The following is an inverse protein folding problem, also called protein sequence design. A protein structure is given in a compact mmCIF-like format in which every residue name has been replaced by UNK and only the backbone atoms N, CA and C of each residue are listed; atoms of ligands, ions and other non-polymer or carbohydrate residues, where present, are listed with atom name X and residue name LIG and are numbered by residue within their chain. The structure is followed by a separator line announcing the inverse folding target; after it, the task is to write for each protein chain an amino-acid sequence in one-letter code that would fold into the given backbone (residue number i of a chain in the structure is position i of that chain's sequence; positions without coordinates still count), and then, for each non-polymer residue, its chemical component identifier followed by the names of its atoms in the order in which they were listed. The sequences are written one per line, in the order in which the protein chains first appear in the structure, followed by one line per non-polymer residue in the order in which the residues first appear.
data_IF_237003949978
#
_entry.id   IF_237003949978
#
_cell.length_a   1.000
_cell.length_b   1.000
_cell.length_c   1.000
_cell.angle_alpha   90.00
_cell.angle_beta   90.00
_cell.angle_gamma   90.00
#
_symmetry.space_group_name_H-M   'P 1'
#
loop_
_entity.id
_entity.type
_entity.pdbx_description
1 polymer ?
#
# COMPACT_ATOMS: atom_id res chain seq x y z
N UNK A 1 22.53 -2.72 3.24
CA UNK A 1 22.64 -3.89 4.91
C UNK A 1 22.63 -3.09 6.19
N UNK A 2 23.85 -2.29 6.12
CA UNK A 2 24.60 -1.40 7.45
C UNK A 2 23.07 -0.57 7.56
N UNK A 3 22.36 0.48 6.96
CA UNK A 3 21.22 0.93 7.33
C UNK A 3 20.46 0.06 7.64
N UNK A 4 20.29 -1.08 7.31
CA UNK A 4 18.92 -1.85 7.64
C UNK A 4 19.62 -2.25 9.21
N UNK A 5 20.03 -3.27 9.29
CA UNK A 5 20.41 -4.01 10.40
C UNK A 5 20.64 -3.03 11.84
N UNK A 6 21.40 -1.67 11.67
CA UNK A 6 21.36 -0.79 12.50
C UNK A 6 20.30 -0.26 12.73
N UNK A 7 19.22 0.86 12.04
CA UNK A 7 18.05 1.58 12.38
C UNK A 7 16.26 0.64 11.78
N UNK A 8 16.45 0.09 10.93
CA UNK A 8 15.32 -0.63 10.30
C UNK A 8 14.98 -1.80 10.76
N UNK A 9 15.71 -2.69 11.13
CA UNK A 9 15.62 -4.19 11.52
C UNK A 9 14.82 -3.67 13.30
N UNK A 10 13.34 -4.71 13.21
CA UNK A 10 12.24 -4.40 14.37
C UNK A 10 13.11 -4.92 15.46
N UNK A 11 13.61 -4.23 16.44
CA UNK A 11 13.87 -4.63 17.82
C UNK A 11 12.52 -4.71 18.87
N UNK A 12 11.96 -3.74 18.87
CA UNK A 12 10.62 -4.14 19.60
C UNK A 12 9.54 -3.37 18.80
N UNK A 13 8.30 -3.89 18.75
CA UNK A 13 6.84 -3.73 18.23
C UNK A 13 6.40 -2.59 18.72
N UNK A 14 6.32 -1.68 17.78
CA UNK A 14 5.57 -0.63 18.28
C UNK A 14 4.01 0.26 17.16
N UNK A 15 3.43 0.16 17.86
CA UNK A 15 2.48 -0.12 17.36
C UNK A 15 1.17 1.49 17.58
N UNK A 16 0.19 1.65 16.43
CA UNK A 16 -0.29 2.43 16.48
C UNK A 16 -1.58 2.62 17.68
N UNK A 17 -1.56 2.20 18.28
CA UNK A 17 -2.25 1.77 20.02
C UNK A 17 -3.68 1.57 19.14
N UNK A 18 -4.83 2.32 19.30
CA UNK A 18 -6.54 2.26 18.52
C UNK A 18 -6.55 2.83 17.13
N UNK A 19 -5.54 3.56 16.59
CA UNK A 19 -5.61 4.17 15.84
C UNK A 19 -6.00 3.78 14.67
N UNK A 20 -5.09 3.07 14.20
CA UNK A 20 -4.80 2.22 12.90
C UNK A 20 -5.07 0.31 13.04
N UNK A 21 -5.58 -0.12 12.88
CA UNK A 21 -5.96 -2.16 12.48
C UNK A 21 -4.79 -2.56 11.23
N UNK A 22 -4.59 -3.96 11.59
CA UNK A 22 -4.36 -4.66 10.63
C UNK A 22 -5.15 -4.54 9.06
N UNK A 23 -6.38 -4.53 8.96
CA UNK A 23 -7.16 -3.75 8.05
C UNK A 23 -6.60 -3.13 7.27
N UNK A 24 -6.57 -1.88 7.71
CA UNK A 24 -5.96 -0.65 7.53
C UNK A 24 -4.12 -0.97 6.75
N UNK A 25 -3.86 -1.65 7.43
CA UNK A 25 -2.43 -2.05 6.90
C UNK A 25 -2.59 -2.84 5.74
N UNK A 26 -3.25 -3.69 5.33
CA UNK A 26 -3.98 -4.50 4.19
C UNK A 26 -4.36 -3.88 3.12
N UNK A 27 -5.52 -2.79 3.46
CA UNK A 27 -6.01 -1.82 2.65
C UNK A 27 -4.66 -0.84 2.06
N UNK A 28 -3.68 -0.68 2.17
CA UNK A 28 -2.68 0.23 1.61
C UNK A 28 -2.19 -0.32 0.80
N UNK A 29 -1.80 -1.67 0.84
CA UNK A 29 -1.43 -2.68 0.10
C UNK A 29 -2.23 -3.27 -0.69
N UNK A 30 -3.40 -3.32 -0.74
CA UNK A 30 -4.31 -3.25 -1.55
C UNK A 30 -4.47 -2.38 -2.65
N UNK A 31 -4.52 -1.39 -2.42
CA UNK A 31 -4.20 -0.26 -2.74
C UNK A 31 -2.95 0.10 -4.30
N UNK A 32 -1.60 -0.65 -3.22
CA UNK A 32 -0.35 -0.11 -4.19
C UNK A 32 -0.48 -1.56 -4.94
N UNK A 33 -1.18 -2.25 -5.07
CA UNK A 33 -1.71 -3.91 -6.07
C UNK A 33 -2.69 -2.85 -7.36
N UNK A 34 -3.55 -1.70 -6.80
CA UNK A 34 -3.92 -0.83 -7.91
C UNK A 34 -3.18 0.20 -8.86
N UNK A 35 -2.22 0.85 -7.62
CA UNK A 35 -1.32 1.54 -8.54
C UNK A 35 0.05 1.32 -9.40
N UNK A 36 0.66 0.84 -8.48
CA UNK A 36 2.41 1.10 -9.08
C UNK A 36 3.42 -0.12 -9.00
N UNK A 37 3.68 -0.95 -9.96
CA UNK A 37 4.97 -1.67 -9.78
C UNK A 37 5.45 -1.48 -10.95
N UNK A 38 7.40 -1.18 -10.46
CA UNK A 38 8.09 -0.86 -11.33
C UNK A 38 8.59 -2.17 -12.32
N UNK A 39 8.76 -2.05 -13.14
CA UNK A 39 9.31 -2.98 -14.64
C UNK A 39 10.66 -3.24 -14.37
N UNK A 40 10.83 -4.53 -14.30
CA UNK A 40 12.03 -5.09 -14.15
C UNK A 40 12.85 -5.14 -15.12
N UNK A 41 14.09 -4.94 -15.60
CA UNK A 41 14.91 -5.98 -16.23
C UNK A 41 15.65 -7.07 -16.03
N UNK A 42 16.02 -7.87 -17.07
CA UNK A 42 16.68 -8.97 -16.77
C UNK A 42 17.67 -9.23 -16.17
N UNK A 43 18.54 -8.79 -16.12
CA UNK A 43 19.93 -8.26 -15.47
C UNK A 43 19.81 -8.57 -13.93
N UNK A 44 20.46 -9.13 -13.62
CA UNK A 44 20.23 -9.34 -11.79
C UNK A 44 21.26 -8.99 -11.75
N UNK A 45 21.57 -8.10 -10.03
CA UNK A 45 22.54 -7.60 -9.40
C UNK A 45 22.55 -8.40 -7.88
N UNK A 46 23.65 -8.27 -7.39
CA UNK A 46 23.80 -9.18 -5.99
C UNK A 46 23.88 -7.92 -4.76
N UNK A 47 23.88 -7.77 -3.93
CA UNK A 47 24.19 -7.16 -2.65
C UNK A 47 24.10 -7.95 -1.76
N UNK A 48 25.52 -8.17 -1.35
CA UNK A 48 26.66 -8.35 -0.10
C UNK A 48 26.71 -7.98 1.61
N UNK A 49 26.18 -8.52 2.18
CA UNK A 49 26.26 -7.89 3.65
C UNK A 49 27.90 -7.16 4.13
N UNK A 50 28.53 -6.53 4.08
CA UNK A 50 29.97 -5.87 4.78
C UNK A 50 30.25 -7.28 6.07
N UNK A 51 31.70 -7.72 5.99
CA UNK A 51 31.86 -8.33 7.02
C UNK A 51 31.39 -8.42 8.35
N UNK A 52 31.46 -6.93 9.01
CA UNK A 52 31.31 -6.55 10.04
C UNK A 52 29.96 -6.77 10.85
N UNK A 53 29.17 -6.34 10.01
CA UNK A 53 27.43 -6.90 9.95
C UNK A 53 26.95 -8.28 9.63
N UNK A 54 27.73 -8.87 8.21
CA UNK A 54 27.09 -10.23 8.06
C UNK A 54 26.25 -10.75 8.86
N UNK A 55 27.14 -10.98 10.21
CA UNK A 55 26.54 -12.28 11.36
C UNK A 55 25.71 -11.73 11.40
N UNK A 56 25.14 -10.33 11.65
CA UNK A 56 23.29 -9.80 11.94
C UNK A 56 22.23 -10.10 10.46
N UNK A 57 22.58 -10.23 9.64
CA UNK A 57 22.08 -10.24 8.61
C UNK A 57 20.99 -11.70 8.34
N UNK A 58 20.21 -11.45 7.87
CA UNK A 58 19.52 -13.31 8.02
C UNK A 58 19.84 -13.89 6.74
N UNK A 59 20.03 -12.95 5.33
CA UNK A 59 20.97 -13.12 4.18
C UNK A 59 21.97 -12.73 4.00
N UNK A 60 23.38 -13.46 4.20
CA UNK A 60 24.55 -12.62 3.55
C UNK A 60 24.77 -11.97 2.39
N UNK A 61 23.91 -12.41 1.65
CA UNK A 61 24.06 -11.78 0.14
C UNK A 61 22.68 -11.99 -0.66
N UNK A 62 22.10 -11.50 -2.11
CA UNK A 62 20.73 -11.52 -2.28
C UNK A 62 20.99 -11.22 -3.73
N UNK A 63 20.26 -11.88 -4.52
CA UNK A 63 19.98 -11.20 -6.05
C UNK A 63 18.79 -10.42 -6.32
N UNK A 64 18.34 -9.60 -7.32
CA UNK A 64 17.63 -9.27 -7.61
C UNK A 64 17.78 -8.85 -9.00
N UNK A 65 16.45 -8.11 -9.76
CA UNK A 65 17.03 -7.67 -10.99
C UNK A 65 16.55 -6.34 -11.38
N UNK A 66 17.39 -5.94 -12.00
CA UNK A 66 18.00 -3.94 -11.78
C UNK A 66 16.31 -3.28 -12.16
N UNK A 67 16.33 -2.29 -11.94
CA UNK A 67 15.09 -1.33 -12.55
C UNK A 67 14.88 -1.50 -13.85
N UNK A 68 14.40 -1.54 -14.87
CA UNK A 68 14.01 -1.26 -16.33
C UNK A 68 14.35 0.24 -16.31
N UNK A 69 15.22 1.07 -17.07
CA UNK A 69 15.81 2.48 -17.30
C UNK A 69 15.09 1.97 -19.11
N UNK A 70 15.12 3.21 -19.41
CA UNK A 70 14.24 3.76 -20.46
C UNK A 70 14.38 4.92 -21.28
N UNK A 71 14.81 5.20 -22.10
CA UNK A 71 15.53 6.41 -22.47
C UNK A 71 13.92 7.56 -22.76
N UNK A 72 14.28 8.61 -22.63
CA UNK A 72 12.88 9.56 -22.76
C UNK A 72 12.78 10.40 -23.78
N UNK A 73 14.38 10.50 -24.35
CA UNK A 73 14.29 11.52 -25.48
C UNK A 73 14.17 12.54 -25.16
N UNK A 74 14.58 13.42 -23.67
CA UNK A 74 14.42 14.79 -23.39
C UNK A 74 15.75 14.84 -22.59
N UNK A 75 16.27 15.97 -22.50
CA UNK A 75 17.59 16.61 -21.77
C UNK A 75 17.19 16.38 -20.69
N UNK A 76 16.37 17.80 -19.31
CA UNK A 76 16.32 17.62 -18.40
C UNK A 76 15.87 15.78 -17.81
N UNK A 77 15.26 15.14 -18.31
CA UNK A 77 15.25 13.83 -17.42
C UNK A 77 15.50 13.01 -18.80
N UNK A 78 16.28 12.75 -18.64
CA UNK A 78 17.05 11.43 -19.92
C UNK A 78 16.50 9.96 -19.96
N UNK A 79 16.50 9.57 -18.61
CA UNK A 79 15.98 8.51 -18.59
C UNK A 79 14.56 8.28 -17.68
N UNK A 80 13.73 7.10 -17.66
CA UNK A 80 12.75 7.10 -16.72
C UNK A 80 12.74 5.66 -16.50
N UNK A 81 11.61 5.34 -15.82
CA UNK A 81 10.76 3.89 -15.85
C UNK A 81 9.24 3.37 -15.78
N UNK A 82 9.11 2.09 -16.07
CA UNK A 82 7.73 2.10 -17.01
C UNK A 82 7.09 1.58 -15.04
N UNK A 83 5.89 2.14 -14.95
CA UNK A 83 4.84 1.32 -14.45
C UNK A 83 3.87 -0.07 -14.91
N UNK A 84 3.91 -0.95 -14.45
CA UNK A 84 3.45 -2.39 -14.77
C UNK A 84 1.66 -2.80 -14.87
N UNK A 85 1.50 -1.40 -13.69
CA UNK A 85 0.20 -1.60 -13.67
C UNK A 85 -0.45 -0.35 -13.88
N UNK A 86 -1.67 -0.11 -14.28
CA UNK A 86 -2.32 0.98 -14.43
C UNK A 86 -2.34 2.13 -13.41
N UNK A 87 -1.68 3.21 -13.67
CA UNK A 87 -1.32 4.91 -12.24
C UNK A 87 -3.38 4.95 -12.21
N UNK A 88 -3.95 4.92 -13.17
CA UNK A 88 -5.35 4.82 -12.55
C UNK A 88 -5.46 4.86 -11.46
N UNK A 89 -6.98 5.37 -10.79
CA UNK A 89 -7.13 4.30 -9.70
C UNK A 89 -8.81 3.74 -10.25
N UNK A 90 -8.93 2.95 -10.98
CA UNK A 90 -9.34 1.42 -12.05
C UNK A 90 -9.97 0.56 -11.08
N UNK A 91 -9.37 -0.12 -10.17
CA UNK A 91 -9.69 -1.42 -9.10
C UNK A 91 -9.10 -2.36 -10.13
N UNK A 92 -7.57 -2.02 -10.39
CA UNK A 92 -6.88 -2.93 -11.20
C UNK A 92 -6.22 -4.20 -10.60
N UNK A 93 -6.44 -4.05 -8.83
CA UNK A 93 -5.98 -5.09 -8.48
C UNK A 93 -6.87 -6.14 -8.23
N UNK A 94 -8.11 -6.17 -8.05
CA UNK A 94 -9.06 -7.15 -8.49
C UNK A 94 -9.39 -7.15 -9.88
N UNK A 95 -9.54 -6.28 -11.08
CA UNK A 95 -9.65 -6.77 -12.52
C UNK A 95 -8.48 -6.65 -13.26
N UNK A 96 -7.33 -6.90 -12.98
CA UNK A 96 -6.02 -7.10 -13.80
C UNK A 96 -6.04 -5.33 -14.40
N UNK A 97 -4.76 -5.34 -14.94
CA UNK A 97 -3.84 -4.51 -15.64
C UNK A 97 -4.11 -4.29 -17.09
N UNK A 98 -4.61 -5.52 -17.93
CA UNK A 98 -4.70 -5.57 -19.20
C UNK A 98 -5.87 -6.59 -19.23
N UNK A 99 -6.35 -6.62 -21.07
CA UNK A 99 -6.77 -7.55 -21.13
C UNK A 99 -7.17 -9.10 -20.80
N UNK A 100 -5.60 -9.82 -20.96
CA UNK A 100 -5.34 -10.88 -20.39
C UNK A 100 -5.82 -11.47 -19.87
N UNK A 101 -5.32 -10.28 -18.23
CA UNK A 101 -5.64 -10.83 -16.94
C UNK A 101 -7.26 -10.45 -16.79
N UNK A 102 -7.67 -9.67 -17.19
CA UNK A 102 -9.29 -9.53 -16.90
C UNK A 102 -9.80 -10.59 -17.50
N UNK A 103 -9.50 -11.08 -18.36
CA UNK A 103 -10.69 -12.68 -18.98
C UNK A 103 -9.68 -13.69 -18.32
N UNK A 104 -9.21 -13.59 -17.07
CA UNK A 104 -8.73 -14.56 -16.13
C UNK A 104 -9.97 -14.50 -14.96
N UNK A 105 -10.34 -13.18 -14.95
CA UNK A 105 -10.79 -13.00 -13.65
C UNK A 105 -12.27 -13.00 -13.89
N UNK A 106 -12.93 -12.71 -15.09
CA UNK A 106 -14.35 -12.60 -15.39
C UNK A 106 -14.85 -14.12 -15.45
N UNK A 107 -16.25 -14.32 -15.34
CA UNK A 107 -16.96 -15.41 -15.47
C UNK A 107 -17.86 -15.19 -16.61
N UNK A 108 -17.98 -13.81 -17.44
CA UNK A 108 -18.52 -13.80 -19.15
C UNK A 108 -20.18 -14.16 -18.90
N UNK A 109 -20.72 -14.29 -17.39
CA UNK A 109 -22.33 -14.47 -17.57
C UNK A 109 -22.55 -13.14 -15.98
N UNK A 110 -23.14 -11.99 -16.35
CA UNK A 110 -24.00 -10.97 -15.93
C UNK A 110 -23.04 -10.07 -15.44
N UNK A 111 -21.78 -10.08 -15.91
CA UNK A 111 -21.04 -9.03 -15.78
C UNK A 111 -20.02 -9.70 -14.34
N UNK A 112 -20.21 -10.82 -14.08
CA UNK A 112 -19.75 -11.10 -12.75
C UNK A 112 -18.31 -11.76 -12.97
N UNK A 113 -17.68 -11.36 -11.82
CA UNK A 113 -16.33 -12.04 -11.27
C UNK A 113 -16.13 -13.43 -11.04
N UNK A 114 -15.21 -14.10 -10.46
CA UNK A 114 -14.62 -15.37 -10.67
C UNK A 114 -14.69 -15.43 -8.79
N UNK A 115 -15.05 -16.46 -8.35
CA UNK A 115 -15.11 -16.40 -7.01
C UNK A 115 -16.18 -17.94 -6.74
N UNK A 116 -15.72 -18.86 -5.23
CA UNK A 116 -16.09 -20.02 -4.96
C UNK A 116 -17.52 -19.39 -4.40
N UNK A 117 -18.31 -20.91 -4.51
CA UNK A 117 -19.79 -20.92 -3.89
C UNK A 117 -19.69 -20.41 -2.33
N UNK A 118 -18.42 -20.60 -1.40
CA UNK A 118 -18.58 -20.85 -0.08
C UNK A 118 -17.63 -19.00 0.21
N UNK A 119 -17.48 -18.03 -1.22
CA UNK A 119 -16.73 -16.98 -0.59
C UNK A 119 -15.55 -16.57 -0.40
N UNK A 120 -14.29 -17.47 -1.25
CA UNK A 120 -13.69 -17.49 -1.30
C UNK A 120 -12.99 -17.05 -2.83
N UNK A 121 -11.76 -16.45 -3.23
CA UNK A 121 -10.87 -16.73 -4.32
C UNK A 121 -10.79 -18.07 -4.57
N UNK A 122 -10.83 -17.96 -6.12
CA UNK A 122 -10.24 -19.32 -6.62
C UNK A 122 -8.65 -19.54 -6.77
N UNK A 123 -8.35 -20.52 -6.70
CA UNK A 123 -7.26 -20.67 -7.08
C UNK A 123 -6.49 -21.69 -8.17
N UNK A 124 -5.28 -21.31 -8.77
CA UNK A 124 -4.95 -22.15 -10.00
C UNK A 124 -4.23 -23.30 -9.27
N UNK A 125 -3.96 -24.62 -10.32
CA UNK A 125 -3.34 -26.02 -9.57
C UNK A 125 -1.89 -25.16 -9.35
N UNK A 126 -1.14 -24.24 -9.50
CA UNK A 126 0.45 -24.24 -8.85
C UNK A 126 -0.24 -23.20 -7.46
N UNK A 127 -1.59 -23.07 -7.00
CA UNK A 127 -1.54 -22.32 -5.82
C UNK A 127 -2.05 -21.05 -5.59
N UNK A 128 -1.65 -20.20 -6.97
CA UNK A 128 -1.65 -18.75 -7.44
C UNK A 128 -3.36 -18.44 -7.45
N UNK A 129 -3.84 -16.98 -6.50
CA UNK A 129 -5.03 -16.92 -6.44
C UNK A 129 -5.64 -16.18 -7.54
N UNK A 130 -6.69 -16.17 -7.91
CA UNK A 130 -7.27 -15.96 -9.09
C UNK A 130 -8.11 -14.46 -9.09
N UNK A 131 -7.45 -13.53 -9.41
CA UNK A 131 -7.39 -12.05 -8.86
C UNK A 131 -6.79 -11.20 -10.00
N UNK A 132 -6.80 -9.83 -9.77
CA UNK A 132 -6.12 -8.89 -10.75
C UNK A 132 -5.02 -8.63 -10.73
N UNK A 133 -4.14 -8.25 -9.68
CA UNK A 133 -2.99 -8.21 -9.29
C UNK A 133 -2.83 -9.34 -7.37
N UNK A 134 -1.67 -9.90 -7.80
CA UNK A 134 -1.35 -11.21 -6.80
C UNK A 134 0.21 -11.28 -6.09
N UNK A 135 1.12 -9.79 -6.80
CA UNK A 135 2.37 -10.26 -6.57
C UNK A 135 2.83 -9.84 -5.08
N UNK A 136 3.36 -10.42 -4.88
CA UNK A 136 4.29 -10.56 -3.31
C UNK A 136 2.77 -10.34 -2.40
N UNK A 137 1.59 -10.74 -2.41
CA UNK A 137 0.53 -10.48 -1.62
C UNK A 137 0.81 -11.17 -0.19
N UNK A 138 -0.26 -10.86 0.48
CA UNK A 138 -0.03 -12.20 1.95
C UNK A 138 -1.95 -12.05 2.31
N UNK A 139 -2.43 -12.83 3.01
CA UNK A 139 -4.05 -13.61 3.20
C UNK A 139 -4.40 -12.00 3.51
N UNK A 140 -4.25 -10.66 4.20
CA UNK A 140 -5.28 -9.83 4.30
C UNK A 140 -5.68 -9.15 3.20
N UNK A 141 -4.62 -8.82 2.09
CA UNK A 141 -4.59 -8.26 0.70
C UNK A 141 -6.15 -9.17 0.03
N UNK A 142 -5.89 -10.78 -0.28
CA UNK A 142 -6.30 -11.40 -0.93
C UNK A 142 -7.96 -11.96 0.31
N UNK A 143 -8.20 -11.09 1.48
CA UNK A 143 -10.02 -11.00 2.20
C UNK A 143 -9.93 -9.88 1.42
N UNK A 144 -9.02 -8.98 1.35
CA UNK A 144 -9.89 -7.19 0.77
C UNK A 144 -10.31 -7.92 -0.85
N UNK A 145 -10.05 -8.21 -1.98
CA UNK A 145 -9.60 -8.50 -2.93
C UNK A 145 -11.09 -9.31 -3.09
N UNK A 146 -11.09 -10.39 -2.30
CA UNK A 146 -12.31 -11.64 -1.93
C UNK A 146 -13.34 -10.42 -1.59
N UNK A 147 -13.89 -9.56 -1.20
CA UNK A 147 -14.59 -8.96 -0.20
C UNK A 147 -14.99 -7.32 -1.60
N UNK A 148 -13.95 -7.25 -2.26
CA UNK A 148 -13.96 -6.38 -3.06
C UNK A 148 -14.78 -7.19 -4.88
N UNK A 149 -14.51 -8.25 -4.64
CA UNK A 149 -14.93 -8.65 -5.58
C UNK A 149 -16.98 -9.82 -5.39
N UNK A 150 -16.84 -9.71 -4.39
CA UNK A 150 -18.37 -9.66 -3.56
C UNK A 150 -19.65 -8.72 -3.85
N UNK A 151 -18.65 -7.37 -3.98
CA UNK A 151 -19.11 -6.08 -3.68
C UNK A 151 -19.81 -5.46 -5.28
N UNK A 152 -18.54 -5.87 -6.04
CA UNK A 152 -18.63 -5.88 -7.67
C UNK A 152 -19.83 -7.13 -8.33
N UNK A 153 -20.15 -8.43 -7.78
CA UNK A 153 -20.95 -9.09 -8.09
C UNK A 153 -22.28 -8.38 -7.53
N UNK A 154 -22.70 -8.06 -6.24
CA UNK A 154 -23.34 -7.69 -5.65
C UNK A 154 -24.19 -6.49 -6.22
N UNK A 155 -23.17 -5.25 -7.00
CA UNK A 155 -23.67 -4.34 -8.02
C UNK A 155 -24.07 -5.03 -9.53
N UNK A 156 -23.45 -6.01 -9.89
CA UNK A 156 -23.99 -6.46 -11.01
C UNK A 156 -25.41 -6.88 -11.17
N UNK A 157 -25.92 -7.71 -10.26
CA UNK A 157 -27.23 -8.15 -9.36
C UNK A 157 -27.93 -6.96 -9.28
N UNK A 158 -27.44 -6.00 -8.72
CA UNK A 158 -28.44 -4.78 -8.58
C UNK A 158 -28.49 -4.13 -9.92
N UNK A 159 -27.64 -3.94 -10.76
CA UNK A 159 -27.93 -3.41 -12.09
C UNK A 159 -28.97 -4.13 -13.08
N UNK A 160 -28.71 -5.39 -12.95
CA UNK A 160 -29.52 -6.84 -13.72
C UNK A 160 -31.43 -6.48 -13.43
N UNK A 161 -31.18 -6.75 -11.99
CA UNK A 161 -32.61 -6.15 -11.53
C UNK A 161 -33.24 -5.11 -12.29
N UNK A 162 -32.44 -4.24 -11.94
CA UNK A 162 -33.34 -2.45 -12.54
C UNK A 162 -33.52 -3.06 -13.72
N UNK A 163 -32.35 -3.01 -14.89
CA UNK A 163 -32.66 -3.31 -16.24
C UNK A 163 -32.15 -4.31 -16.56
N UNK A 164 -33.12 -5.44 -17.52
CA UNK A 164 -32.74 -6.91 -17.43
C UNK A 164 -32.14 -7.03 -18.55
N UNK A 165 -32.27 -5.93 -19.60
CA UNK A 165 -31.46 -5.76 -21.03
C UNK A 165 -30.54 -5.49 -21.01
N UNK A 166 -29.23 -5.39 -19.64
CA UNK A 166 -27.91 -5.51 -19.47
C UNK A 166 -27.47 -6.66 -20.17
N UNK A 167 -26.34 -6.64 -21.04
CA UNK A 167 -25.71 -8.14 -21.76
C UNK A 167 -24.73 -7.73 -20.23
N UNK A 168 -23.70 -9.30 -20.34
CA UNK A 168 -22.93 -9.33 -19.25
C UNK A 168 -21.65 -8.21 -19.88
N UNK A 169 -21.51 -7.88 -20.50
CA UNK A 169 -20.84 -6.52 -20.77
C UNK A 169 -20.91 -5.44 -20.47
N UNK A 170 -22.00 -5.00 -20.49
CA UNK A 170 -22.87 -3.45 -19.99
C UNK A 170 -22.65 -3.88 -18.72
N UNK A 171 -22.54 -4.61 -17.91
CA UNK A 171 -23.17 -4.96 -16.40
C UNK A 171 -21.71 -5.11 -15.63
N UNK A 172 -20.78 -5.73 -16.94
CA UNK A 172 -19.08 -5.28 -16.13
C UNK A 172 -18.85 -4.13 -16.03
N UNK A 173 -18.61 -3.36 -17.10
CA UNK A 173 -18.35 -1.93 -17.21
C UNK A 173 -18.83 -1.04 -16.18
N UNK A 174 -20.44 -1.26 -16.15
CA UNK A 174 -20.96 -0.14 -14.55
C UNK A 174 -20.51 -0.53 -13.75
N UNK A 175 -20.48 -2.02 -13.57
CA UNK A 175 -19.97 -2.67 -11.98
C UNK A 175 -18.75 -2.20 -11.51
N UNK A 176 -17.90 -2.13 -12.45
CA UNK A 176 -16.23 -1.78 -12.47
C UNK A 176 -15.81 -0.34 -12.22
N UNK A 177 -16.91 0.48 -12.71
CA UNK A 177 -17.14 1.71 -12.54
C UNK A 177 -17.44 2.43 -11.13
N UNK A 178 -18.88 1.91 -11.23
CA UNK A 178 -19.16 1.47 -9.52
C UNK A 178 -17.88 1.22 -8.45
N UNK A 179 -17.73 -0.17 -8.18
CA UNK A 179 -16.91 -0.50 -7.75
C UNK A 179 -15.76 0.15 -7.15
N UNK A 180 -15.03 0.58 -8.29
CA UNK A 180 -13.57 1.31 -8.11
C UNK A 180 -13.98 2.95 -7.69
N UNK A 181 -15.27 3.53 -8.15
CA UNK A 181 -15.64 4.51 -7.15
C UNK A 181 -15.86 4.40 -5.79
N UNK A 182 -16.44 3.14 -4.98
CA UNK A 182 -16.65 2.87 -3.93
C UNK A 182 -15.17 2.48 -3.41
N UNK A 183 -14.15 2.22 -3.94
CA UNK A 183 -12.73 1.85 -3.19
C UNK A 183 -11.97 3.40 -3.26
N UNK A 184 -12.11 4.14 -4.09
CA UNK A 184 -11.57 5.39 -4.03
C UNK A 184 -11.90 6.04 -3.14
N UNK A 185 -13.67 6.21 -2.87
CA UNK A 185 -14.36 6.79 -1.55
C UNK A 185 -14.20 5.92 -0.48
N UNK A 186 -13.87 5.08 -0.07
CA UNK A 186 -13.29 4.70 1.25
C UNK A 186 -11.85 4.68 1.42
N UNK A 187 -11.21 4.90 0.83
CA UNK A 187 -9.75 5.45 1.07
C UNK A 187 -9.51 6.55 1.17
N UNK A 188 -10.56 7.62 0.47
CA UNK A 188 -10.42 9.32 0.34
C UNK A 188 -11.18 9.60 2.25
N UNK A 189 -12.21 8.68 2.24
CA UNK A 189 -12.86 9.77 3.52
C UNK A 189 -13.13 8.90 4.83
N UNK A 190 -12.72 7.42 4.82
CA UNK A 190 -12.56 6.71 5.58
C UNK A 190 -11.10 6.57 5.99
N UNK A 191 -10.39 5.94 5.07
CA UNK A 191 -8.80 5.33 5.15
C UNK A 191 -7.70 6.52 5.62
N UNK A 192 -7.89 7.62 4.83
CA UNK A 192 -6.95 8.66 4.92
C UNK A 192 -7.32 9.76 6.58
N UNK A 193 -8.40 9.63 6.69
CA UNK A 193 -9.20 10.07 7.88
C UNK A 193 -8.53 9.56 9.23
N UNK A 194 -8.53 8.47 9.21
CA UNK A 194 -8.15 7.48 10.71
C UNK A 194 -6.47 7.48 10.54
N UNK A 195 -6.02 7.54 9.40
CA UNK A 195 -4.45 8.02 8.82
C UNK A 195 -3.84 8.94 9.52
N UNK A 196 -4.35 9.98 9.47
CA UNK A 196 -4.35 11.81 9.86
C UNK A 196 -5.29 11.72 10.87
N UNK A 197 -5.95 11.08 11.84
CA UNK A 197 -6.20 11.47 12.87
C UNK A 197 -6.03 12.65 13.57
N UNK A 198 -6.66 13.97 13.30
CA UNK A 198 -6.95 15.12 13.20
C UNK A 198 -8.21 16.09 12.71
N UNK A 199 -8.86 16.90 13.57
CA UNK A 199 -9.76 17.78 12.81
C UNK A 199 -9.62 18.13 11.35
N UNK A 200 -8.62 18.80 11.00
CA UNK A 200 -8.27 19.45 9.76
C UNK A 200 -8.32 18.51 8.83
N UNK A 201 -7.56 17.15 8.95
CA UNK A 201 -7.78 15.96 8.02
C UNK A 201 -9.13 15.48 7.34
N UNK A 202 -9.45 15.52 8.82
CA UNK A 202 -11.16 14.82 8.43
C UNK A 202 -11.80 16.08 7.74
N UNK A 203 -12.08 17.26 8.05
CA UNK A 203 -12.23 17.96 7.28
C UNK A 203 -11.77 18.02 5.37
N UNK A 204 -10.78 18.18 5.82
CA UNK A 204 -9.67 18.36 4.38
C UNK A 204 -10.12 16.94 3.20
N UNK A 205 -10.36 16.16 4.05
CA UNK A 205 -10.41 14.39 3.02
C UNK A 205 -11.96 14.53 2.59
N UNK A 206 -12.72 15.01 3.48
CA UNK A 206 -14.36 14.96 3.53
C UNK A 206 -14.40 16.26 2.00
N UNK A 207 -13.76 16.96 2.38
CA UNK A 207 -13.90 18.37 1.39
C UNK A 207 -13.14 17.42 0.03
N UNK A 208 -11.98 17.46 -0.26
CA UNK A 208 -11.97 16.81 -1.26
C UNK A 208 -13.24 15.68 -2.28
N UNK A 209 -14.02 14.79 -1.31
CA UNK A 209 -14.84 14.36 -1.60
C UNK A 209 -16.24 15.14 -2.08
N UNK A 210 -16.53 15.73 -1.18
CA UNK A 210 -17.93 16.64 -1.16
C UNK A 210 -17.90 17.87 -1.39
N UNK A 211 -17.12 18.27 -1.06
CA UNK A 211 -16.61 19.80 -1.44
C UNK A 211 -16.88 20.61 0.50
N UNK A 212 -16.71 21.84 0.43
CA UNK A 212 -17.09 22.46 1.64
C UNK A 212 -18.48 22.79 2.06
N UNK A 213 -18.96 22.22 0.74
CA UNK A 213 -20.71 22.66 0.86
C UNK A 213 -21.19 21.91 1.74
N UNK A 214 -20.37 20.47 1.88
CA UNK A 214 -20.75 19.60 2.25
C UNK A 214 -21.33 18.21 1.55
N UNK A 215 -21.41 17.29 2.20
CA UNK A 215 -22.12 15.72 1.77
C UNK A 215 -23.95 16.25 1.35
N UNK A 216 -24.42 16.36 2.68
CA UNK A 216 -26.38 17.28 1.89
C UNK A 216 -26.49 17.80 1.04
N UNK A 217 -25.55 18.76 1.14
CA UNK A 217 -25.68 19.58 -0.38
C UNK A 217 -25.53 19.21 -1.65
N UNK A 218 -24.24 18.32 -1.89
CA UNK A 218 -23.68 17.59 -2.79
C UNK A 218 -24.65 16.60 -3.47
N UNK A 219 -25.06 16.13 -2.34
CA UNK A 219 -26.58 14.37 -2.67
C UNK A 219 -27.81 15.09 -3.51
N UNK A 220 -28.06 16.37 -2.47
CA UNK A 220 -29.31 17.46 -3.04
C UNK A 220 -29.49 17.85 -4.14
N UNK A 221 -28.31 18.50 -4.43
CA UNK A 221 -28.06 19.97 -5.41
C UNK A 221 -26.97 19.59 -6.82
N UNK A 222 -26.16 18.43 -6.47
CA UNK A 222 -24.97 18.14 -6.96
C UNK A 222 -23.98 19.00 -7.06
N UNK A 223 -23.18 18.96 -7.86
CA UNK A 223 -22.09 19.85 -7.81
C UNK A 223 -21.39 20.98 -8.17
N UNK A 224 -21.47 22.04 -7.52
CA UNK A 224 -21.39 23.49 -7.35
C UNK A 224 -19.80 24.36 -7.24
N UNK A 225 -19.72 25.09 -7.97
CA UNK A 225 -18.72 26.07 -7.72
C UNK A 225 -17.48 25.24 -8.53
N UNK A 226 -16.06 25.13 -7.80
CA UNK A 226 -14.80 24.69 -8.44
C UNK A 226 -14.74 23.92 -7.20
N UNK A 227 -13.77 23.07 -7.34
CA UNK A 227 -12.75 21.86 -6.71
C UNK A 227 -13.02 22.06 -5.01
N UNK A 228 -12.85 23.49 -4.75
CA UNK A 228 -12.52 23.72 -2.78
C UNK A 228 -14.53 23.68 -2.61
N UNK A 229 -15.45 24.10 -3.14
CA UNK A 229 -17.00 24.26 -3.14
C UNK A 229 -17.63 22.99 -3.27
N UNK A 230 -17.41 22.39 -4.47
CA UNK A 230 -18.26 21.02 -4.44
C UNK A 230 -17.01 20.15 -4.59
N UNK A 231 -15.73 20.06 -4.19
CA UNK A 231 -15.36 18.76 -4.06
C UNK A 231 -14.49 18.33 -5.55
N UNK A 232 -13.62 17.79 -5.66
CA UNK A 232 -12.97 17.13 -7.14
C UNK A 232 -14.11 16.35 -7.57
N UNK A 233 -14.47 15.52 -6.98
CA UNK A 233 -15.11 14.63 -7.68
C UNK A 233 -16.39 15.08 -8.50
N UNK A 234 -16.47 14.87 -9.61
CA UNK A 234 -18.24 15.07 -10.08
C UNK A 234 -17.62 16.71 -10.65
N UNK A 235 -16.70 17.43 -10.63
CA UNK A 235 -15.64 18.39 -11.54
C UNK A 235 -16.36 18.01 -13.32
N UNK A 236 -16.60 19.34 -13.69
CA UNK A 236 -17.31 19.27 -15.33
C UNK A 236 -16.28 18.87 -16.61
N UNK A 237 -14.60 18.49 -16.05
CA UNK A 237 -14.03 18.46 -16.53
C UNK A 237 -12.69 17.88 -15.45
N UNK A 238 -11.66 17.09 -16.14
CA UNK A 238 -10.37 16.37 -15.56
C UNK A 238 -9.62 17.59 -15.47
N UNK A 239 -8.57 17.57 -14.36
CA UNK A 239 -7.88 18.75 -14.25
C UNK A 239 -6.50 18.38 -14.68
N UNK A 240 -5.52 18.31 -15.01
CA UNK A 240 -4.17 17.46 -15.19
C UNK A 240 -2.97 18.33 -14.74
N UNK A 241 -3.36 19.82 -14.27
CA UNK A 241 -2.25 21.03 -14.20
C UNK A 241 -0.88 21.32 -15.74
N UNK A 242 -1.78 20.85 -16.33
CA UNK A 242 -0.70 20.90 -17.59
C UNK A 242 0.17 19.75 -18.01
N UNK A 243 -0.13 18.88 -17.05
CA UNK A 243 1.11 17.89 -16.89
C UNK A 243 0.63 16.55 -17.26
N UNK A 244 0.84 15.38 -18.57
CA UNK A 244 -0.18 14.12 -18.43
C UNK A 244 0.11 13.65 -16.75
N UNK A 245 -1.05 12.79 -16.37
CA UNK A 245 -1.52 12.15 -15.44
C UNK A 245 -0.19 10.78 -15.43
N UNK A 246 -0.17 10.35 -14.06
CA UNK A 246 0.97 9.61 -13.77
C UNK A 246 1.30 9.67 -12.13
N UNK A 247 1.27 8.22 -11.80
CA UNK A 247 2.22 8.09 -10.50
C UNK A 247 3.45 8.10 -10.35
N UNK A 248 4.16 9.06 -9.18
CA UNK A 248 5.72 9.30 -9.26
C UNK A 248 6.45 8.18 -8.85
N UNK A 249 7.76 8.44 -9.20
CA UNK A 249 8.53 7.89 -7.92
C UNK A 249 9.17 8.17 -6.97
N UNK A 250 8.74 9.39 -6.84
CA UNK A 250 8.12 9.85 -5.22
C UNK A 250 6.98 9.23 -4.25
N UNK A 251 6.18 9.28 -5.24
CA UNK A 251 5.10 8.55 -4.80
C UNK A 251 5.28 7.08 -4.33
N UNK A 252 5.94 6.46 -5.22
CA UNK A 252 6.12 4.63 -4.90
C UNK A 252 7.27 5.05 -3.26
N UNK A 253 8.15 5.99 -3.06
CA UNK A 253 9.03 5.87 -2.13
C UNK A 253 8.04 6.66 -1.12
N UNK A 254 7.29 7.42 -0.87
CA UNK A 254 6.57 7.38 0.36
C UNK A 254 5.44 6.66 0.95
N UNK A 255 4.67 5.46 -0.09
CA UNK A 255 4.24 4.52 -0.12
C UNK A 255 4.85 3.35 1.04
N UNK A 256 6.41 3.34 0.87
CA UNK A 256 6.93 2.49 1.35
C UNK A 256 7.02 1.94 3.37
N UNK A 257 5.60 1.61 2.87
CA UNK A 257 5.17 1.26 4.59
C UNK A 257 5.15 -0.28 5.09
N UNK A 258 5.95 -0.98 4.68
CA UNK A 258 6.31 -2.15 5.30
C UNK A 258 6.53 -2.27 6.61
N UNK A 259 6.81 -1.56 7.78
CA UNK A 259 7.16 -1.44 9.37
C UNK A 259 5.23 -1.61 9.78
N UNK A 260 3.89 -0.94 9.02
CA UNK A 260 2.61 -1.66 9.27
C UNK A 260 2.52 -2.95 9.75
N UNK A 261 3.26 -3.89 8.93
CA UNK A 261 2.88 -5.23 9.30
C UNK A 261 3.38 -5.48 10.68
N UNK A 262 2.29 -6.52 11.13
CA UNK A 262 2.95 -7.13 12.37
C UNK A 262 4.29 -8.12 12.35
N UNK A 263 4.65 -8.53 13.48
CA UNK A 263 4.82 -10.43 13.65
C UNK A 263 4.81 -11.41 13.42
N UNK A 264 2.94 -11.27 14.17
CA UNK A 264 2.14 -12.08 14.12
C UNK A 264 0.76 -11.63 13.79
N UNK A 265 -0.12 -12.52 13.45
CA UNK A 265 -1.56 -12.15 13.70
C UNK A 265 -2.38 -12.67 14.54
N UNK A 266 -3.14 -12.14 15.50
CA UNK A 266 -3.96 -12.28 16.66
C UNK A 266 -4.76 -13.18 15.96
N UNK A 267 -5.08 -14.20 16.34
CA UNK A 267 -6.15 -15.00 15.64
C UNK A 267 -7.40 -15.53 16.86
N UNK A 268 -8.76 -14.63 16.57
CA UNK A 268 -9.62 -14.91 17.36
C UNK A 268 -10.96 -15.77 17.16
N UNK A 269 -11.66 -15.72 17.87
CA UNK A 269 -12.83 -16.54 17.80
C UNK A 269 -14.07 -15.74 17.91
N UNK A 270 -13.96 -16.03 16.55
CA UNK A 270 -15.74 -15.45 16.02
C UNK A 270 -17.07 -16.25 16.25
N UNK A 271 -17.24 -17.39 16.85
CA UNK A 271 -17.96 -18.34 17.91
C UNK A 271 -18.43 -17.96 19.14
N UNK A 272 -17.41 -17.76 19.52
CA UNK A 272 -17.43 -17.44 20.97
C UNK A 272 -18.17 -16.02 21.35
N UNK A 273 -19.18 -15.98 22.65
CA UNK A 273 -19.19 -14.53 22.86
C UNK A 273 -18.49 -13.49 22.87
N UNK A 274 -18.60 -12.34 22.50
CA UNK A 274 -17.44 -11.43 22.97
C UNK A 274 -17.22 -11.08 23.95
N UNK A 275 -16.11 -10.54 24.76
CA UNK A 275 -15.55 -10.45 25.83
C UNK A 275 -15.90 -8.60 25.96
N UNK A 276 -15.14 -8.43 26.85
CA UNK A 276 -15.46 -6.54 27.56
C UNK A 276 -14.67 -5.65 26.22
N UNK A 277 -15.79 -4.94 25.82
CA UNK A 277 -15.32 -4.30 24.68
C UNK A 277 -15.79 -4.82 23.34
N UNK A 278 -16.76 -6.02 23.33
CA UNK A 278 -16.87 -6.53 22.05
C UNK A 278 -16.02 -7.40 21.73
N UNK A 279 -15.01 -7.48 22.38
CA UNK A 279 -13.41 -8.35 21.87
C UNK A 279 -13.35 -9.58 21.95
N UNK A 280 -13.63 -10.61 20.71
CA UNK A 280 -13.51 -12.17 20.62
C UNK A 280 -12.17 -12.85 21.36
N UNK A 281 -12.23 -13.82 21.92
CA UNK A 281 -11.03 -14.16 22.54
C UNK A 281 -10.17 -14.43 21.37
N UNK A 282 -8.88 -14.60 21.90
CA UNK A 282 -7.85 -15.00 21.23
C UNK A 282 -7.67 -16.52 20.96
N UNK A 283 -7.57 -17.09 20.08
CA UNK A 283 -6.85 -18.56 20.01
C UNK A 283 -5.52 -18.78 19.65
N UNK A 284 -4.99 -17.73 19.04
CA UNK A 284 -3.40 -18.49 18.75
C UNK A 284 -2.75 -17.28 17.97
N UNK A 285 -1.60 -16.88 18.16
CA UNK A 285 -0.92 -16.22 17.44
C UNK A 285 -0.04 -16.87 16.07
N UNK A 286 -0.52 -16.11 14.90
CA UNK A 286 -0.25 -16.90 13.62
C UNK A 286 1.17 -16.46 13.13
N UNK A 287 2.08 -16.65 13.31
CA UNK A 287 3.17 -16.02 12.31
C UNK A 287 3.14 -15.24 10.72
N UNK A 288 3.26 -14.06 10.67
CA UNK A 288 3.20 -13.28 8.97
C UNK A 288 4.15 -14.40 8.16
N UNK A 289 4.84 -14.96 8.35
CA UNK A 289 5.27 -16.29 7.33
C UNK A 289 4.58 -17.09 6.61
N UNK A 290 3.59 -17.59 7.93
CA UNK A 290 2.46 -18.53 7.48
C UNK A 290 1.33 -18.10 6.64
N UNK A 291 1.13 -16.51 6.56
CA UNK A 291 0.16 -15.61 5.97
C UNK A 291 0.68 -14.74 4.58
N UNK A 292 1.85 -15.30 4.52
CA UNK A 292 2.16 -14.82 3.02
C UNK A 292 2.10 -15.19 1.69
N UNK A 293 2.44 -15.34 0.54
CA UNK A 293 2.68 -15.98 -0.80
C UNK A 293 2.03 -16.98 -0.73
N UNK A 294 2.24 -18.12 -1.22
CA UNK A 294 1.73 -19.40 -1.45
C UNK A 294 0.90 -19.86 -0.69
N UNK A 295 1.73 -19.87 0.79
CA UNK A 295 0.82 -20.50 1.79
C UNK A 295 0.69 -19.99 2.89
N UNK A 296 0.63 -18.58 2.16
CA UNK A 296 -0.41 -17.53 3.22
C UNK A 296 -2.23 -17.69 2.53
N UNK A 297 -1.90 -18.06 1.29
CA UNK A 297 -3.73 -18.51 0.57
C UNK A 297 -3.49 -19.70 1.23
N UNK A 298 -2.96 -20.88 1.34
CA UNK A 298 -3.27 -21.89 2.10
C UNK A 298 -3.64 -21.72 3.56
N UNK A 299 -3.14 -20.92 4.52
CA UNK A 299 -3.81 -20.63 5.34
C UNK A 299 -4.94 -20.20 5.86
N UNK A 300 -4.89 -19.15 4.48
CA UNK A 300 -6.58 -18.18 4.74
C UNK A 300 -7.46 -19.41 4.73
N UNK A 301 -7.66 -20.45 3.65
CA UNK A 301 -8.54 -21.08 3.30
C UNK A 301 -8.67 -21.94 4.92
N UNK A 302 -8.18 -22.68 5.47
CA UNK A 302 -8.07 -23.15 6.76
C UNK A 302 -8.50 -21.71 7.81
N UNK A 303 -8.47 -20.85 8.24
CA UNK A 303 -8.90 -19.58 9.19
C UNK A 303 -10.32 -18.94 8.46
N UNK A 304 -10.23 -18.72 7.16
CA UNK A 304 -11.92 -18.13 6.23
C UNK A 304 -11.91 -16.57 6.79
N UNK A 305 -12.25 -16.26 5.29
CA UNK A 305 -12.37 -14.97 5.36
C UNK A 305 -13.18 -13.92 6.68
N UNK A 306 -13.68 -14.36 7.51
CA UNK A 306 -14.53 -13.52 8.44
C UNK A 306 -13.66 -13.59 9.69
N UNK A 307 -13.25 -14.60 9.72
CA UNK A 307 -12.25 -14.60 11.00
C UNK A 307 -11.07 -14.16 10.91
N UNK A 308 -10.09 -14.04 9.62
CA UNK A 308 -9.62 -12.95 9.31
C UNK A 308 -9.65 -11.69 9.40
N UNK A 309 -10.45 -11.28 8.47
CA UNK A 309 -11.58 -10.06 8.42
C UNK A 309 -11.32 -9.22 10.07
N UNK A 310 -12.25 -10.05 11.09
CA UNK A 310 -12.32 -9.45 12.67
C UNK A 310 -10.78 -9.89 13.21
N UNK A 311 -10.13 -10.72 13.14
CA UNK A 311 -8.30 -10.95 13.60
C UNK A 311 -7.87 -9.46 13.19
N UNK A 312 -7.89 -9.00 11.90
CA UNK A 312 -7.04 -7.78 11.62
C UNK A 312 -7.80 -6.71 12.08
N UNK A 313 -9.19 -6.80 12.14
CA UNK A 313 -9.86 -5.77 12.92
C UNK A 313 -9.58 -5.29 14.47
N UNK A 314 -9.50 -6.29 14.80
CA UNK A 314 -9.09 -6.42 16.11
C UNK A 314 -7.88 -6.53 16.77
N UNK A 315 -6.77 -6.01 15.89
CA UNK A 315 -5.17 -5.75 16.08
C UNK A 315 -4.90 -4.56 15.26
N UNK A 316 -4.12 -3.94 16.17
CA UNK A 316 -3.37 -2.56 15.65
C UNK A 316 -1.91 -2.87 14.98
N UNK A 317 -2.26 -2.10 13.71
CA UNK A 317 -0.94 -2.47 13.16
C UNK A 317 0.49 -1.79 13.50
N UNK A 318 1.82 -1.76 12.73
CA UNK A 318 2.61 -1.63 13.43
C UNK A 318 2.92 0.19 13.11
N UNK A 319 3.51 0.83 14.02
CA UNK A 319 3.79 2.04 13.67
C UNK A 319 5.08 2.28 12.49
N UNK A 320 4.88 3.49 11.86
CA UNK A 320 5.89 4.34 10.57
C UNK A 320 7.30 4.83 11.71
N UNK A 321 7.38 3.87 12.42
CA UNK A 321 9.08 4.16 13.01
C UNK A 321 10.30 3.68 13.04
N UNK A 322 11.29 4.16 13.06
CA UNK A 322 12.82 3.69 13.29
C UNK A 322 12.75 2.19 14.13
N UNK A 323 13.10 1.46 14.06
CA UNK A 323 13.30 -0.35 14.57
C UNK A 323 12.29 -0.75 14.52
N UNK A 324 11.40 -0.59 13.52
CA UNK A 324 10.16 -1.57 13.18
C UNK A 324 10.13 -2.18 12.01
N UNK A 325 10.96 -2.53 10.88
CA UNK A 325 10.94 -3.27 10.26
C UNK A 325 11.02 -4.29 10.61
N UNK A 326 9.90 -5.21 9.87
CA UNK A 326 9.69 -6.74 10.58
C UNK A 326 10.92 -7.48 9.76
N UNK A 327 11.38 -8.15 10.55
CA UNK A 327 12.96 -9.38 10.49
C UNK A 327 12.37 -10.23 9.42
N UNK A 328 11.04 -10.99 9.33
CA UNK A 328 10.62 -11.74 8.21
C UNK A 328 10.96 -10.89 6.75
N UNK A 329 11.12 -10.15 6.92
CA UNK A 329 10.85 -9.27 5.14
C UNK A 329 12.48 -9.27 5.05
N UNK A 330 12.99 -9.70 6.15
CA UNK A 330 14.87 -10.07 5.30
C UNK A 330 15.22 -10.88 4.94
N UNK A 331 14.34 -11.97 4.92
CA UNK A 331 14.55 -13.24 4.20
C UNK A 331 13.19 -13.64 3.61
N UNK A 332 12.21 -12.43 2.78
CA UNK A 332 11.46 -12.58 1.52
C UNK A 332 11.66 -13.48 0.52
N UNK A 333 10.49 -14.09 0.13
CA UNK A 333 10.65 -15.28 -1.35
C UNK A 333 9.75 -13.90 -2.08
N UNK A 334 10.72 -13.40 -3.07
CA UNK A 334 9.79 -12.09 -4.25
C UNK A 334 9.07 -13.41 -4.82
N UNK A 335 8.50 -12.75 -5.87
CA UNK A 335 7.16 -13.31 -6.53
C UNK A 335 7.88 -12.48 -8.17
N UNK A 336 7.86 -13.52 -9.37
CA UNK A 336 7.36 -12.83 -10.35
C UNK A 336 5.91 -12.72 -10.94
N UNK A 337 5.59 -11.56 -11.85
CA UNK A 337 4.83 -11.29 -12.29
C UNK A 337 3.51 -12.01 -12.29
N UNK A 338 3.57 -13.28 -12.86
CA UNK A 338 2.13 -14.13 -12.61
C UNK A 338 1.81 -14.68 -11.27
N UNK A 339 2.99 -14.18 -9.94
CA UNK A 339 2.26 -14.49 -9.02
C UNK A 339 3.09 -15.52 -8.18
N UNK A 340 4.24 -16.60 -9.24
CA UNK A 340 5.11 -17.50 -8.75
C UNK A 340 6.43 -17.32 -8.29
N UNK A 341 6.70 -18.14 -7.81
CA UNK A 341 7.95 -17.93 -6.41
C UNK A 341 9.29 -17.87 -6.93
N UNK A 342 10.06 -17.43 -6.67
CA UNK A 342 11.26 -16.54 -7.50
C UNK A 342 12.58 -17.47 -6.38
N UNK A 343 13.48 -18.19 -6.78
CA UNK A 343 14.37 -18.85 -6.04
C UNK A 343 15.43 -18.12 -4.92
N UNK A 344 15.54 -16.91 -5.52
CA UNK A 344 16.68 -15.84 -5.19
C UNK A 344 15.80 -15.46 -4.05
N UNK A 345 15.54 -15.56 -2.69
CA UNK A 345 15.36 -14.57 -1.44
C UNK A 345 16.01 -13.58 -1.32
N UNK A 346 15.36 -12.10 -1.09
CA UNK A 346 15.94 -10.58 -0.68
C UNK A 346 15.59 -10.27 0.64
N UNK A 347 16.30 -9.53 1.07
CA UNK A 347 16.35 -8.37 2.34
C UNK A 347 15.21 -7.37 1.84
N UNK A 348 14.17 -7.40 2.00
CA UNK A 348 13.55 -5.86 1.41
C UNK A 348 13.82 -5.04 1.86
N UNK A 349 14.24 -4.61 2.97
CA UNK A 349 14.51 -3.04 3.53
C UNK A 349 15.65 -2.82 3.25
N UNK A 350 16.43 -3.73 2.57
CA UNK A 350 18.20 -3.68 2.06
C UNK A 350 17.79 -3.44 0.71
N UNK A 351 16.94 -3.70 -0.25
CA UNK A 351 16.64 -3.44 -1.27
C UNK A 351 15.80 -2.20 -1.69
N UNK A 352 15.10 -2.05 -0.65
CA UNK A 352 13.87 -0.39 -0.87
C UNK A 352 15.30 0.67 -0.72
N UNK A 353 16.61 0.83 0.68
CA UNK A 353 17.20 1.75 0.41
C UNK A 353 17.69 1.91 -1.15
N UNK A 354 17.95 0.59 -1.74
CA UNK A 354 18.94 0.17 -3.11
C UNK A 354 17.93 0.80 -4.00
N UNK A 355 17.09 0.34 -4.00
CA UNK A 355 15.60 1.14 -5.29
C UNK A 355 15.44 2.49 -5.01
N UNK A 356 15.41 3.16 -3.73
CA UNK A 356 15.38 4.86 -4.03
C UNK A 356 16.50 5.04 -4.29
N UNK A 357 17.64 5.17 -3.98
CA UNK A 357 18.82 5.66 -4.99
C UNK A 357 19.42 5.02 -6.40
N UNK A 358 18.38 3.83 -7.16
CA UNK A 358 19.09 3.52 -7.98
C UNK A 358 18.20 4.17 -8.72
N UNK A 359 16.96 4.61 -8.26
CA UNK A 359 15.66 5.38 -9.28
C UNK A 359 15.74 7.22 -8.95
N UNK A 360 17.15 7.08 -9.15
CA UNK A 360 17.78 8.50 -8.61
C UNK A 360 16.40 9.06 -7.64
N UNK A 361 15.52 9.25 -6.77
CA UNK A 361 14.55 9.43 -5.98
C UNK A 361 16.08 10.57 -4.74
N UNK A 362 15.59 11.96 -4.57
CA UNK A 362 16.36 12.56 -3.88
C UNK A 362 16.19 12.03 -2.50
N UNK A 363 17.49 12.02 -1.89
CA UNK A 363 17.69 11.59 -0.63
C UNK A 363 16.96 12.93 0.24
N UNK A 364 16.80 12.43 1.81
CA UNK A 364 16.03 12.72 2.63
C UNK A 364 15.84 14.39 2.58
N UNK A 365 17.16 14.85 3.00
CA UNK A 365 17.03 16.93 2.91
C UNK A 365 16.84 16.92 1.53
N UNK A 366 17.49 16.96 0.62
CA UNK A 366 17.09 16.97 -0.80
C UNK A 366 15.57 17.27 -1.37
N UNK A 367 15.29 15.71 -1.12
CA UNK A 367 13.75 15.44 -1.18
C UNK A 367 12.73 17.00 -0.45
N UNK A 368 13.04 16.93 1.03
CA UNK A 368 12.22 17.99 1.77
C UNK A 368 12.39 19.52 0.74
N UNK A 369 13.74 19.98 0.22
CA UNK A 369 14.02 20.87 -0.33
C UNK A 369 13.17 20.81 -1.77
N UNK A 370 12.92 19.79 -2.27
CA UNK A 370 12.21 19.69 -3.72
C UNK A 370 11.20 20.22 -3.64
N UNK A 371 10.51 19.78 -2.17
CA UNK A 371 8.52 19.68 -1.63
C UNK A 371 8.41 21.04 -0.83
N UNK A 372 10.22 22.45 -1.21
CA UNK A 372 9.39 23.55 -0.32
C UNK A 372 9.47 23.40 1.40
N UNK A 373 10.00 22.50 1.82
CA UNK A 373 9.73 22.13 3.13
C UNK A 373 11.53 22.61 3.44
N UNK A 374 11.38 23.48 5.29
CA UNK A 374 12.86 23.97 5.81
C UNK A 374 13.57 22.00 5.36
N UNK A 375 14.62 22.09 5.45
CA UNK A 375 15.58 21.18 5.39
C UNK A 375 16.29 21.33 6.83
N UNK A 376 16.72 19.54 7.31
CA UNK A 376 17.27 19.78 8.74
C UNK A 376 18.93 20.19 8.47
N UNK A 377 19.27 20.40 9.55
CA UNK A 377 20.81 21.27 9.95
C UNK A 377 21.56 20.51 10.57
N UNK A 378 20.57 19.46 11.39
CA UNK A 378 21.73 18.42 12.64
C UNK A 378 20.43 17.47 12.91
N UNK A 379 20.49 16.27 13.09
CA UNK A 379 19.47 15.15 13.45
C UNK A 379 19.01 15.90 14.99
N UNK A 380 19.29 16.55 15.43
CA UNK A 380 17.88 16.81 16.60
C UNK A 380 16.94 17.91 16.12
N UNK A 381 17.07 18.31 14.84
CA UNK A 381 15.88 18.67 14.29
C UNK A 381 14.76 17.63 13.62
N UNK A 382 15.23 16.41 13.52
CA UNK A 382 14.78 15.82 12.82
C UNK A 382 13.91 14.60 13.69
N UNK A 383 14.43 14.23 14.64
CA UNK A 383 13.83 13.67 15.82
C UNK A 383 14.14 13.81 17.43
N UNK A 384 13.67 13.96 18.50
CA UNK A 384 13.68 13.73 19.85
C UNK A 384 14.67 12.60 21.03
N UNK A 385 14.71 11.49 19.83
CA UNK A 385 15.02 10.23 20.51
C UNK A 385 16.44 10.26 20.61
N UNK A 386 16.89 10.48 21.27
CA UNK A 386 18.35 10.92 21.59
C UNK A 386 19.59 8.75 21.08
N UNK A 387 18.44 7.89 21.39
CA UNK A 387 19.44 6.39 20.70
C UNK A 387 19.39 6.30 19.35
N UNK A 388 18.32 6.80 18.56
CA UNK A 388 18.36 7.38 17.11
C UNK A 388 19.00 8.35 16.67
N UNK A 389 19.02 9.45 17.28
CA UNK A 389 20.36 10.67 17.27
C UNK A 389 21.62 9.90 17.20
N UNK A 390 22.09 8.90 18.26
CA UNK A 390 23.41 8.42 18.03
C UNK A 390 23.66 7.23 17.35
N UNK A 391 22.69 6.87 16.59
CA UNK A 391 22.95 5.37 15.52
C UNK A 391 22.73 6.00 14.31
N UNK A 392 22.15 7.55 14.21
CA UNK A 392 21.95 8.04 13.05
C UNK A 392 23.66 8.51 12.94
N UNK A 393 23.95 9.24 13.83
CA UNK A 393 25.44 9.95 13.64
C UNK A 393 26.41 8.75 13.65
N UNK A 394 26.04 7.69 14.06
CA UNK A 394 27.25 6.11 13.70
C UNK A 394 27.13 5.64 12.06
N UNK A 395 26.42 6.39 11.19
CA UNK A 395 25.65 5.33 9.93
C UNK A 395 25.78 6.52 9.10
N UNK A 396 25.75 7.97 9.34
CA UNK A 396 25.95 9.07 8.52
C UNK A 396 26.58 9.51 8.92
N UNK A 397 27.56 9.55 9.73
CA UNK A 397 28.26 10.65 10.55
C UNK A 397 27.71 11.99 10.53
N UNK A 398 28.36 13.34 10.72
CA UNK A 398 27.22 14.52 10.95
C UNK A 398 26.83 15.10 9.55
N UNK A 399 26.67 14.49 8.32
CA UNK A 399 26.17 14.79 6.83
C UNK A 399 24.82 14.70 6.91
N UNK A 400 24.07 15.76 6.95
CA UNK A 400 22.35 15.25 6.78
C UNK A 400 21.90 15.00 5.53
N UNK A 401 22.67 15.39 4.37
CA UNK A 401 22.41 15.26 3.02
C UNK A 401 22.95 13.13 2.48
N UNK A 402 23.64 12.89 3.47
CA UNK A 402 23.34 12.05 2.91
C UNK A 402 22.81 10.41 3.35
N UNK A 403 21.58 11.42 4.45
CA UNK A 403 20.31 10.63 5.27
C UNK A 403 19.43 9.68 4.06
N UNK A 404 19.61 8.49 3.85
CA UNK A 404 18.85 7.72 3.11
C UNK A 404 16.79 8.33 3.21
N UNK A 405 16.23 8.58 2.37
CA UNK A 405 15.13 8.89 2.14
C UNK A 405 13.70 8.46 3.08
N UNK A 406 13.95 7.03 3.10
CA UNK A 406 13.08 6.19 3.64
C UNK A 406 13.54 5.88 5.32
N UNK A 407 14.69 6.38 5.87
CA UNK A 407 14.95 6.56 7.03
C UNK A 407 14.38 7.54 7.82
N UNK A 408 14.87 8.77 6.72
CA UNK A 408 13.94 10.35 7.26
C UNK A 408 12.66 9.78 7.48
N UNK A 409 11.93 9.45 6.76
CA UNK A 409 10.66 9.24 7.01
C UNK A 409 10.06 8.70 7.82
N UNK A 410 10.69 7.90 8.46
CA UNK A 410 10.51 6.95 9.57
C UNK A 410 11.00 7.59 11.10
N UNK A 411 11.86 8.07 11.05
CA UNK A 411 12.67 9.15 11.91
C UNK A 411 11.81 10.09 12.32
N UNK A 412 11.65 10.76 11.43
CA UNK A 412 10.90 12.56 11.26
C UNK A 412 9.82 11.88 12.59
N UNK A 413 10.04 13.05 13.53
CA UNK A 413 8.93 13.64 14.97
C UNK A 413 7.54 13.52 13.93
N UNK A 414 6.89 12.99 14.34
CA UNK A 414 5.25 13.19 13.66
C UNK A 414 4.65 13.97 14.18
N UNK A 415 3.56 14.75 13.41
CA UNK A 415 2.30 15.82 13.96
C UNK A 415 1.39 14.72 14.67
N UNK A 416 0.85 15.47 16.17
CA UNK A 416 0.00 14.22 16.78
C UNK A 416 -1.19 13.71 15.93
N UNK A 417 -1.65 12.69 16.00
CA UNK A 417 -2.73 11.87 15.36
C UNK A 417 -2.01 11.23 13.89
N UNK A 418 -1.12 12.10 13.30
CA UNK A 418 -0.71 11.34 11.76
C UNK A 418 0.52 9.67 12.58
N UNK A 419 0.12 9.12 11.02
CA UNK A 419 0.49 8.04 11.36
C UNK A 419 1.73 7.91 10.43
N UNK A 420 2.15 8.66 10.03
CA UNK A 420 3.57 9.27 8.83
C UNK A 420 3.90 10.47 9.04
N UNK A 421 4.59 10.57 7.99
CA UNK A 421 5.79 11.74 7.66
C UNK A 421 4.65 13.62 7.57
N UNK A 422 5.66 14.33 7.92
CA UNK A 422 5.06 15.66 7.32
C UNK A 422 5.77 15.41 5.87
N UNK A 423 6.87 15.34 5.58
CA UNK A 423 7.43 15.00 4.71
C UNK A 423 6.96 14.08 3.47
N UNK A 424 6.23 13.08 3.84
CA UNK A 424 5.24 12.02 3.36
C UNK A 424 4.00 12.67 2.77
N UNK A 425 3.43 13.40 3.37
CA UNK A 425 2.29 13.83 3.69
C UNK A 425 2.15 14.92 2.46
N UNK A 426 2.85 15.25 2.79
CA UNK A 426 3.36 16.83 1.20
C UNK A 426 3.15 15.73 -0.02
N UNK A 427 3.80 14.69 -0.15
CA UNK A 427 3.60 13.90 -1.40
C UNK A 427 1.77 13.46 -1.74
N UNK A 428 1.34 12.98 -0.55
CA UNK A 428 -0.05 12.46 0.05
C UNK A 428 -1.05 13.54 -0.78
N UNK A 429 -0.74 14.64 -0.65
CA UNK A 429 -1.39 16.11 -0.51
C UNK A 429 -1.62 16.11 -1.88
N UNK A 430 -0.78 15.89 -2.68
CA UNK A 430 -0.57 16.89 -4.22
C UNK A 430 -1.14 15.47 -4.91
N UNK A 431 -0.91 14.62 -4.61
CA UNK A 431 -0.91 13.23 -5.49
C UNK A 431 -2.39 12.10 -5.42
N UNK A 432 -2.96 12.53 -4.41
CA UNK A 432 -4.49 11.74 -3.69
C UNK A 432 -5.34 12.76 -4.19
N UNK A 433 -4.74 14.68 -4.84
CA UNK A 433 -5.85 15.10 -5.34
C UNK A 433 -5.87 15.58 -6.66
N UNK A 434 -5.10 14.58 -7.13
CA UNK A 434 -4.52 14.68 -8.58
C UNK A 434 -5.25 13.86 -9.36
N UNK A 435 -6.16 13.73 -10.24
CA UNK A 435 -7.32 12.85 -10.86
C UNK A 435 -7.64 13.45 -12.12
#
# INVERSE_FOLDING_TARGET
MVVVTKLLERKTYKDTGKQFNVIAASWIQFMIHDWVDHMEDTKQVELSAPREIANQCPLKSFKFFKTKEIPTGFYDIKTGHANIRTPWWDGSVVYGSNEQVLNKVRTFKDGKLKISKEGHLLHNEDGTAISGDIRNSWAGVTTLQTLFVQEHNAVCDALKKENSDLEDEDLYRHARLVTSAVIAKIHTIDWTVELLKTDTLLAAMRANWYGLLGKKFKDTFGHVGGAILGGLVGLKRSENHGVPYSLTEEFTTVYRMHPLLPDSLNLRDISASPGQNKSPPLIKKVPMNDLIGLQGEKTLLEIGNAKQLVSMGHQACGALELWNYPSWLRNLIPHNIDGSERSDHVDLAALEIYRDRERNVARYNQFRRGLLLIPISKWEDLTDDKEAIKVLKEVYGNDVEELDVLVGLMAEKKIKGFAISETAFVIFLLMASRG
#
